data_IF_415108837452
#
_entry.id   IF_415108837452
#
_cell.length_a   1.000
_cell.length_b   1.000
_cell.length_c   1.000
_cell.angle_alpha   90.00
_cell.angle_beta   90.00
_cell.angle_gamma   90.00
#
_symmetry.space_group_name_H-M   'P 1'
#
loop_
_entity.id
_entity.type
_entity.pdbx_description
1 polymer ?
#
# COMPACT_ATOMS: atom_id res chain seq x y z
N UNK A 1 -14.29 19.95 -5.72
CA UNK A 1 -13.51 21.07 -6.25
C UNK A 1 -12.49 21.99 -5.16
N UNK A 2 -13.22 22.90 -5.04
CA UNK A 2 -12.22 23.84 -3.79
C UNK A 2 -11.28 23.17 -2.57
N UNK A 3 -11.30 21.97 -2.13
CA UNK A 3 -10.31 21.49 -1.09
C UNK A 3 -9.39 20.58 -1.79
N UNK A 4 -9.60 19.86 -3.12
CA UNK A 4 -8.76 19.75 -4.04
C UNK A 4 -7.85 20.99 -4.37
N UNK A 5 -8.12 22.03 -4.96
CA UNK A 5 -7.93 23.24 -5.51
C UNK A 5 -6.70 23.49 -4.34
N UNK A 6 -7.74 23.80 -3.01
CA UNK A 6 -6.33 24.35 -1.75
C UNK A 6 -5.30 23.04 -1.53
N UNK A 7 -5.96 21.99 -1.33
CA UNK A 7 -5.06 20.33 -1.29
C UNK A 7 -3.66 20.71 -2.24
N UNK A 8 -3.81 20.85 -3.60
CA UNK A 8 -2.97 21.13 -4.65
C UNK A 8 -1.60 22.48 -4.19
N UNK A 9 -2.71 23.39 -4.11
CA UNK A 9 -1.87 25.15 -3.53
C UNK A 9 -0.55 24.26 -2.15
N UNK A 10 -1.46 23.83 -1.33
CA UNK A 10 -0.72 23.37 0.03
C UNK A 10 0.56 22.92 -0.37
N UNK A 11 0.61 21.82 -1.16
CA UNK A 11 1.38 21.24 -1.38
C UNK A 11 2.51 21.43 -2.53
N UNK A 12 2.03 22.49 -3.53
CA UNK A 12 2.54 23.04 -4.12
C UNK A 12 3.84 23.86 -3.62
N UNK A 13 3.61 24.35 -2.32
CA UNK A 13 3.96 25.87 -1.56
C UNK A 13 3.45 26.57 -1.87
N UNK A 14 2.92 27.04 -2.61
CA UNK A 14 2.13 28.39 -3.04
C UNK A 14 1.53 29.32 -1.72
N UNK A 15 1.17 28.96 -0.64
CA UNK A 15 0.53 28.82 0.44
C UNK A 15 1.42 29.47 1.36
N UNK A 16 1.73 30.12 2.07
CA UNK A 16 3.23 30.24 3.56
C UNK A 16 2.07 29.14 4.38
N UNK A 17 2.93 28.33 4.79
CA UNK A 17 2.96 27.08 5.47
C UNK A 17 3.59 26.16 6.27
N UNK A 18 3.12 24.76 6.20
CA UNK A 18 3.33 23.83 6.69
C UNK A 18 4.02 22.83 5.48
N UNK A 19 5.37 22.50 5.93
CA UNK A 19 6.29 21.52 4.73
C UNK A 19 5.91 20.17 5.54
N UNK A 20 5.11 19.38 4.46
CA UNK A 20 4.88 18.12 4.46
C UNK A 20 6.03 17.17 4.25
N UNK A 21 6.37 16.23 5.17
CA UNK A 21 7.16 15.17 4.41
C UNK A 21 6.56 13.84 4.37
N UNK A 22 6.87 12.67 3.47
CA UNK A 22 6.57 11.62 3.52
C UNK A 22 8.08 10.69 4.86
N UNK A 23 7.56 9.89 5.62
CA UNK A 23 8.17 9.09 6.33
C UNK A 23 7.91 7.81 6.38
N UNK A 24 9.14 7.03 6.54
CA UNK A 24 8.46 5.69 6.43
C UNK A 24 8.88 4.73 7.62
N UNK A 25 8.04 4.28 8.49
CA UNK A 25 8.35 3.61 10.08
C UNK A 25 7.97 2.35 9.54
N UNK A 26 9.36 1.80 10.42
CA UNK A 26 9.21 0.26 10.13
C UNK A 26 9.21 -0.74 11.42
N UNK A 27 8.44 -1.78 11.53
CA UNK A 27 8.79 -2.45 12.51
C UNK A 27 7.75 -3.86 12.79
N UNK A 28 7.60 -4.67 14.09
CA UNK A 28 7.13 -5.89 14.10
C UNK A 28 5.89 -5.58 14.81
N UNK A 29 4.67 -6.21 14.81
CA UNK A 29 3.44 -6.02 15.38
C UNK A 29 3.58 -7.31 16.36
N UNK A 30 2.42 -7.66 16.65
CA UNK A 30 2.27 -8.86 17.44
C UNK A 30 2.53 -9.93 16.90
N UNK A 31 2.92 -11.22 17.23
CA UNK A 31 3.10 -12.27 16.42
C UNK A 31 4.66 -12.32 14.97
N UNK A 32 5.08 -11.33 15.84
CA UNK A 32 6.16 -11.18 14.68
C UNK A 32 6.07 -10.39 12.79
N UNK A 33 4.63 -10.25 12.96
CA UNK A 33 3.96 -9.36 11.69
C UNK A 33 5.22 -8.21 11.22
N UNK A 34 5.28 -8.26 10.36
CA UNK A 34 6.17 -7.53 9.71
C UNK A 34 5.06 -6.11 9.53
N UNK A 35 5.57 -4.88 9.58
CA UNK A 35 4.53 -3.91 9.24
C UNK A 35 5.26 -2.65 8.71
N UNK A 36 4.97 -2.04 7.90
CA UNK A 36 5.48 -0.58 7.01
C UNK A 36 4.82 -0.02 7.39
N UNK A 37 4.52 1.32 7.86
CA UNK A 37 3.56 2.54 8.07
C UNK A 37 4.59 3.75 7.74
N UNK A 38 3.80 3.96 6.52
CA UNK A 38 3.82 5.30 5.45
C UNK A 38 3.40 6.48 5.68
N UNK A 39 3.81 7.30 6.45
CA UNK A 39 3.12 8.72 7.00
C UNK A 39 3.68 9.89 6.19
N UNK A 40 2.59 10.68 5.71
CA UNK A 40 2.68 12.36 5.26
C UNK A 40 2.27 12.98 6.60
N UNK A 41 3.29 13.79 6.80
CA UNK A 41 3.13 14.80 8.46
C UNK A 41 3.90 15.99 7.93
N UNK A 42 3.58 17.02 8.94
CA UNK A 42 4.75 18.14 9.06
C UNK A 42 5.57 18.19 10.37
N UNK A 43 4.98 17.10 11.15
CA UNK A 43 6.02 16.59 12.44
C UNK A 43 6.13 15.49 12.80
N UNK A 44 7.46 15.04 12.16
CA UNK A 44 8.03 13.78 12.61
C UNK A 44 8.50 13.61 13.71
N UNK A 45 8.60 14.07 14.94
CA UNK A 45 8.48 14.03 16.38
C UNK A 45 7.26 13.56 16.95
N UNK A 46 5.96 14.56 16.49
CA UNK A 46 4.25 13.77 16.76
C UNK A 46 3.90 12.86 15.96
N UNK A 47 4.28 11.91 14.98
CA UNK A 47 3.98 11.29 14.44
C UNK A 47 5.11 9.88 14.91
N UNK A 48 6.40 9.72 15.17
CA UNK A 48 7.14 8.63 16.01
C UNK A 48 6.38 8.78 17.13
N UNK A 49 6.23 9.41 17.80
CA UNK A 49 5.38 9.53 18.97
C UNK A 49 4.39 8.52 18.96
N UNK A 50 3.44 9.15 18.07
CA UNK A 50 2.27 7.94 17.70
C UNK A 50 2.06 6.93 17.35
N UNK A 51 3.03 6.49 15.98
CA UNK A 51 3.32 5.42 15.81
C UNK A 51 3.98 4.50 16.90
N UNK A 52 4.91 5.08 17.65
CA UNK A 52 5.51 4.22 18.71
C UNK A 52 5.11 3.49 20.02
N UNK A 53 3.86 4.50 20.26
CA UNK A 53 2.36 4.03 21.36
C UNK A 53 1.73 3.29 20.66
N UNK A 54 1.16 3.14 19.66
CA UNK A 54 0.32 2.22 18.99
C UNK A 54 1.09 0.94 18.96
N UNK A 55 2.84 0.69 18.35
CA UNK A 55 2.97 -0.67 18.43
C UNK A 55 3.05 -0.70 20.04
N UNK A 56 3.52 -0.01 21.03
CA UNK A 56 3.76 0.07 22.30
C UNK A 56 2.40 -0.76 23.14
N UNK A 57 1.67 -0.14 22.79
CA UNK A 57 0.08 -1.21 23.33
C UNK A 57 -0.67 -1.82 22.71
N UNK A 58 0.03 -2.30 22.03
CA UNK A 58 -0.57 -3.72 20.95
C UNK A 58 1.11 -4.95 21.27
N UNK A 59 2.00 -4.98 22.14
CA UNK A 59 2.97 -5.73 22.04
C UNK A 59 4.02 -6.10 20.96
N UNK A 60 4.06 -5.05 19.74
CA UNK A 60 5.00 -4.53 19.40
C UNK A 60 5.71 -3.93 18.96
N UNK A 61 6.49 -3.73 18.24
CA UNK A 61 8.06 -3.00 18.45
C UNK A 61 8.40 -2.05 16.95
N UNK A 62 8.27 -0.81 17.27
CA UNK A 62 9.12 -0.26 16.42
C UNK A 62 10.74 0.12 16.13
N UNK A 63 10.74 -0.39 14.85
CA UNK A 63 12.43 -1.09 14.73
C UNK A 63 13.05 0.40 13.77
N UNK A 64 14.17 0.02 13.86
CA UNK A 64 15.00 0.85 12.45
C UNK A 64 14.41 1.08 11.58
N UNK A 65 14.90 2.16 10.65
CA UNK A 65 15.37 1.98 9.42
C UNK A 65 15.53 0.75 8.42
N UNK A 66 15.06 0.14 7.55
CA UNK A 66 15.41 -0.99 6.80
C UNK A 66 15.62 -1.88 7.82
N UNK A 67 14.82 -2.28 9.14
CA UNK A 67 14.06 -3.60 9.86
C UNK A 67 13.05 -4.63 8.94
N UNK A 68 12.80 -4.31 8.72
CA UNK A 68 11.61 -5.06 7.95
C UNK A 68 11.00 -4.82 6.11
N UNK A 69 11.98 -3.08 5.78
CA UNK A 69 11.43 -3.14 4.76
C UNK A 69 11.91 -3.87 3.61
N UNK A 70 13.33 -4.06 3.61
CA UNK A 70 14.00 -5.48 2.86
C UNK A 70 12.99 -6.70 2.37
N UNK A 71 11.41 -6.78 3.25
CA UNK A 71 10.30 -7.83 3.32
C UNK A 71 9.33 -7.67 2.00
N UNK A 72 9.51 -6.49 2.03
CA UNK A 72 8.22 -5.95 1.03
C UNK A 72 9.31 -5.23 -0.43
N UNK A 73 8.59 -5.63 -1.74
CA UNK A 73 8.51 -5.23 -2.77
C UNK A 73 7.55 -3.84 -2.86
N UNK A 74 8.17 -2.80 -3.29
CA UNK A 74 7.20 -1.51 -3.72
C UNK A 74 7.19 -1.32 -4.87
N UNK A 75 5.94 -2.01 -5.38
CA UNK A 75 4.86 -2.46 -6.71
C UNK A 75 3.82 -1.75 -6.75
N UNK A 76 3.43 -1.28 -8.21
CA UNK A 76 2.19 -1.21 -8.63
C UNK A 76 1.63 -2.43 -7.92
N UNK A 77 0.17 -2.54 -7.75
CA UNK A 77 -0.72 -3.22 -7.95
C UNK A 77 -2.29 -2.78 -8.26
N UNK A 78 -3.07 -3.70 -9.31
CA UNK A 78 -4.21 -2.93 -9.66
C UNK A 78 -4.79 -4.24 -9.55
N UNK A 79 -6.11 -4.28 -8.77
CA UNK A 79 -7.19 -5.33 -8.80
C UNK A 79 -8.05 -5.13 -9.59
N UNK A 80 -8.78 -6.53 -9.95
CA UNK A 80 -9.45 -6.74 -11.16
C UNK A 80 -10.36 -7.53 -10.77
N UNK A 81 -11.49 -7.54 -11.11
CA UNK A 81 -13.12 -8.85 -10.76
C UNK A 81 -12.31 -9.89 -11.63
N UNK A 82 -12.87 -10.74 -11.62
CA UNK A 82 -12.45 -12.05 -12.40
C UNK A 82 -13.75 -12.35 -12.97
N UNK A 83 -14.53 -11.42 -12.75
CA UNK A 83 -15.86 -11.75 -13.49
C UNK A 83 -15.99 -10.70 -14.69
N UNK A 84 -15.44 -9.85 -14.96
CA UNK A 84 -15.82 -8.70 -15.69
C UNK A 84 -14.61 -8.93 -17.04
N UNK A 85 -13.34 -9.99 -17.15
CA UNK A 85 -12.81 -10.10 -17.68
C UNK A 85 -12.12 -11.40 -17.36
N UNK A 86 -11.92 -12.19 -18.71
CA UNK A 86 -10.85 -13.38 -18.43
C UNK A 86 -10.17 -13.39 -18.26
N UNK A 87 -9.08 -14.59 -17.97
CA UNK A 87 -7.45 -14.76 -17.71
C UNK A 87 -6.98 -14.54 -19.06
N UNK A 88 -7.26 -15.17 -19.57
CA UNK A 88 -6.40 -14.79 -21.27
C UNK A 88 -6.34 -13.73 -21.81
N UNK A 89 -7.74 -12.86 -22.06
CA UNK A 89 -7.88 -11.68 -22.68
C UNK A 89 -7.44 -10.28 -21.62
N UNK A 90 -7.16 -10.35 -20.28
CA UNK A 90 -6.53 -9.99 -18.99
C UNK A 90 -4.90 -9.55 -19.62
N UNK A 91 -4.34 -10.72 -19.42
CA UNK A 91 -2.95 -11.19 -19.98
C UNK A 91 -2.46 -10.91 -20.90
N UNK A 92 -2.96 -10.70 -22.12
CA UNK A 92 -2.96 -10.13 -22.89
C UNK A 92 -2.39 -8.39 -23.07
N UNK A 93 -3.55 -7.99 -22.36
CA UNK A 93 -3.50 -6.26 -22.57
C UNK A 93 -2.20 -6.10 -21.53
N UNK A 94 -2.38 -6.78 -20.61
CA UNK A 94 -1.26 -6.18 -19.32
C UNK A 94 0.22 -6.69 -20.16
N UNK A 95 0.27 -7.34 -20.72
CA UNK A 95 1.50 -7.48 -21.45
C UNK A 95 1.75 -6.47 -22.43
N UNK A 96 0.96 -6.74 -23.42
CA UNK A 96 0.83 -4.70 -23.95
C UNK A 96 1.08 -3.61 -23.60
N UNK A 97 0.63 -3.34 -22.26
CA UNK A 97 0.69 -1.88 -21.44
C UNK A 97 2.29 -1.94 -20.68
N UNK A 98 2.84 -3.56 -20.48
CA UNK A 98 4.51 -3.36 -19.83
C UNK A 98 4.12 -3.91 -18.51
N UNK A 99 2.96 -4.07 -17.99
CA UNK A 99 2.93 -4.90 -16.49
C UNK A 99 4.33 -6.07 -16.22
N UNK A 100 4.41 -6.23 -15.31
CA UNK A 100 5.34 -7.42 -14.79
C UNK A 100 5.30 -8.88 -14.72
N UNK A 101 3.85 -8.83 -14.06
CA UNK A 101 3.13 -9.85 -13.74
C UNK A 101 1.58 -10.17 -13.27
N UNK A 102 0.32 -11.32 -13.45
CA UNK A 102 -0.80 -11.26 -13.20
C UNK A 102 -0.69 -12.50 -12.00
N UNK A 103 -1.35 -12.06 -10.84
CA UNK A 103 -1.43 -13.28 -9.40
C UNK A 103 -2.78 -13.55 -9.88
N UNK A 104 -3.23 -14.90 -9.60
CA UNK A 104 -4.35 -15.46 -9.90
C UNK A 104 -4.64 -16.29 -8.85
N UNK A 105 -4.13 -16.22 -8.19
CA UNK A 105 -4.32 -17.31 -6.44
C UNK A 105 -5.47 -16.61 -5.91
N UNK A 106 -6.41 -15.34 -6.09
CA UNK A 106 -7.59 -14.71 -5.45
C UNK A 106 -8.57 -15.50 -6.22
N UNK A 107 -9.60 -16.49 -5.56
CA UNK A 107 -10.53 -17.05 -6.52
C UNK A 107 -11.86 -15.80 -7.25
N UNK A 108 -11.43 -14.52 -6.65
CA UNK A 108 -12.74 -13.17 -7.16
C UNK A 108 -12.04 -12.24 -7.52
N UNK A 109 -10.66 -12.02 -7.98
CA UNK A 109 -10.02 -11.00 -8.04
C UNK A 109 -8.47 -11.62 -9.15
N UNK A 110 -8.23 -10.83 -10.03
CA UNK A 110 -6.94 -10.88 -10.37
C UNK A 110 -6.41 -9.59 -9.89
N UNK A 111 -5.15 -9.63 -9.36
CA UNK A 111 -3.58 -8.66 -9.07
C UNK A 111 -2.54 -8.39 -10.19
N UNK A 112 -3.09 -7.62 -10.95
CA UNK A 112 -1.94 -6.96 -12.12
C UNK A 112 -0.87 -6.18 -10.72
N UNK A 113 0.66 -6.98 -11.24
CA UNK A 113 1.85 -5.97 -10.70
C UNK A 113 2.43 -6.04 -11.89
N UNK A 114 2.92 -4.06 -11.58
CA UNK A 114 3.81 -3.37 -12.19
C UNK A 114 5.03 -2.58 -11.14
N UNK A 115 5.73 -2.28 -11.86
CA UNK A 115 6.96 -1.74 -11.39
C UNK A 115 6.04 -0.01 -11.21
N UNK A 116 7.06 0.65 -10.17
CA UNK A 116 5.76 1.94 -9.75
C UNK A 116 6.28 2.66 -10.58
N UNK A 117 7.20 2.86 -11.82
CA UNK A 117 7.49 4.09 -13.16
C UNK A 117 6.52 3.51 -14.04
N UNK A 118 5.65 2.19 -13.94
CA UNK A 118 4.91 1.92 -15.58
C UNK A 118 3.54 1.96 -14.84
N UNK A 119 3.56 1.78 -13.60
CA UNK A 119 1.63 1.98 -13.15
C UNK A 119 0.82 2.64 -13.77
N UNK A 120 1.35 3.96 -14.03
CA UNK A 120 0.21 5.31 -14.38
C UNK A 120 0.27 4.69 -15.87
N UNK A 121 0.89 4.13 -16.36
CA UNK A 121 0.93 3.63 -18.29
C UNK A 121 -0.10 2.50 -17.85
N UNK A 122 0.17 1.60 -17.09
CA UNK A 122 -0.42 0.32 -17.13
C UNK A 122 -2.06 0.54 -16.69
N UNK A 123 -2.41 1.77 -15.94
CA UNK A 123 -3.63 1.62 -15.07
C UNK A 123 -4.51 2.36 -16.34
N UNK A 124 -3.87 3.59 -16.85
CA UNK A 124 -4.70 4.22 -18.10
C UNK A 124 -4.60 3.42 -19.31
N UNK A 125 -4.01 2.52 -19.73
CA UNK A 125 -4.00 1.68 -20.52
C UNK A 125 -4.66 0.69 -20.63
N UNK A 126 -5.48 0.01 -19.32
CA UNK A 126 -6.53 -1.37 -19.05
C UNK A 126 -7.69 -0.01 -18.82
N UNK A 127 -7.96 1.26 -18.01
CA UNK A 127 -9.06 1.87 -18.64
C UNK A 127 -9.73 1.98 -19.60
N UNK A 128 -8.41 2.64 -20.39
CA UNK A 128 -8.91 3.15 -22.17
C UNK A 128 -9.63 1.55 -22.79
N UNK A 129 -8.76 0.80 -22.86
CA UNK A 129 -9.51 -0.73 -23.12
C UNK A 129 -10.89 -1.17 -21.92
N UNK A 130 -11.18 -0.30 -21.48
CA UNK A 130 -12.61 -0.96 -20.91
C UNK A 130 -12.74 -1.79 -19.53
N UNK A 131 -11.23 -1.77 -18.82
CA UNK A 131 -11.32 -2.78 -18.07
C UNK A 131 -11.63 -2.23 -16.50
N UNK A 132 -12.47 -2.53 -16.00
CA UNK A 132 -12.84 -1.80 -14.95
C UNK A 132 -12.14 -2.73 -13.31
N UNK A 133 -11.35 -1.65 -12.88
CA UNK A 133 -10.52 -1.50 -11.71
C UNK A 133 -10.92 -1.57 -10.45
N UNK A 134 -11.25 -2.88 -9.39
CA UNK A 134 -11.39 -2.48 -7.85
C UNK A 134 -10.47 -1.40 -7.09
N UNK A 135 -9.39 -1.54 -7.47
CA UNK A 135 -8.39 -0.83 -6.82
C UNK A 135 -6.89 -0.42 -7.96
N UNK A 136 -6.51 0.16 -7.44
CA UNK A 136 -4.74 0.69 -8.04
C UNK A 136 -4.35 1.53 -7.66
N UNK A 137 -3.32 1.09 -7.40
CA UNK A 137 -2.09 2.22 -6.01
C UNK A 137 -0.59 1.11 -5.82
N UNK A 138 0.18 2.19 -5.86
CA UNK A 138 1.51 1.90 -5.35
C UNK A 138 1.71 1.27 -4.19
N UNK A 139 2.21 0.09 -3.83
CA UNK A 139 2.09 -0.77 -2.67
C UNK A 139 3.17 -1.18 -2.01
N UNK A 140 3.47 -1.29 -0.85
CA UNK A 140 4.36 -2.21 -0.08
C UNK A 140 3.94 -3.75 -0.14
N UNK A 141 4.34 -4.87 -1.08
CA UNK A 141 3.60 -6.02 -0.87
C UNK A 141 5.08 -6.70 -0.31
N UNK A 142 4.07 -7.54 0.61
CA UNK A 142 5.20 -8.46 1.27
C UNK A 142 5.90 -9.91 0.00
N UNK A 143 6.90 -9.85 0.56
CA UNK A 143 7.54 -11.33 -0.50
C UNK A 143 7.07 -12.75 0.24
N UNK A 144 6.89 -12.59 1.60
CA UNK A 144 6.30 -13.56 2.07
C UNK A 144 4.86 -12.90 3.09
N UNK A 145 4.20 -14.19 3.34
CA UNK A 145 2.93 -13.90 4.35
C UNK A 145 3.12 -14.78 4.88
N UNK A 146 2.07 -14.37 6.39
CA UNK A 146 2.63 -15.35 7.38
C UNK A 146 1.31 -15.51 7.84
N UNK A 147 0.78 -17.20 7.87
CA UNK A 147 -0.56 -17.26 8.48
C UNK A 147 -0.79 -17.16 9.52
N UNK A 148 -2.26 -16.57 10.07
CA UNK A 148 -2.42 -16.39 11.58
C UNK A 148 -3.72 -17.40 11.79
N UNK A 149 -3.79 -18.28 11.89
CA UNK A 149 -4.80 -19.43 11.80
C UNK A 149 -5.28 -19.54 13.07
N UNK A 150 -5.12 -18.46 13.69
CA UNK A 150 -6.18 -17.93 15.54
C UNK A 150 -6.68 -17.01 15.56
N UNK A 151 -7.93 -16.81 15.96
CA UNK A 151 -8.61 -15.06 15.78
C UNK A 151 -8.41 -14.69 16.49
N UNK A 152 -7.92 -15.04 17.93
CA UNK A 152 -7.30 -13.93 19.02
C UNK A 152 -6.35 -13.36 18.33
N UNK A 153 -5.22 -14.47 17.98
CA UNK A 153 -4.11 -13.69 17.49
C UNK A 153 -4.19 -12.75 16.18
N UNK A 154 -5.27 -12.74 15.43
CA UNK A 154 -5.43 -12.29 14.17
C UNK A 154 -5.98 -10.72 14.94
N UNK A 155 -7.09 -10.52 15.62
CA UNK A 155 -7.54 -9.60 16.84
C UNK A 155 -6.71 -8.80 17.54
N UNK A 156 -5.38 -9.48 17.28
CA UNK A 156 -4.56 -8.87 18.16
C UNK A 156 -3.46 -7.43 17.24
N UNK A 157 -3.66 -8.37 15.99
CA UNK A 157 -2.52 -7.93 15.10
C UNK A 157 -3.54 -6.50 14.33
N UNK A 158 -4.89 -6.50 13.56
CA UNK A 158 -5.85 -6.09 13.37
C UNK A 158 -5.71 -4.62 14.34
N UNK A 159 -5.87 -4.64 15.88
CA UNK A 159 -5.66 -3.74 16.73
C UNK A 159 -4.77 -2.73 16.66
N UNK A 160 -3.43 -3.36 16.30
CA UNK A 160 -2.41 -2.41 16.26
C UNK A 160 -2.92 -1.35 14.66
N UNK A 161 -3.00 -2.63 13.21
CA UNK A 161 -3.08 -1.97 12.17
C UNK A 161 -4.42 -0.48 11.89
N UNK A 162 -5.67 -0.73 13.21
CA UNK A 162 -7.05 -0.24 13.67
C UNK A 162 -5.83 1.58 14.08
N UNK A 163 -4.84 1.09 14.95
CA UNK A 163 -4.50 2.27 15.94
C UNK A 163 -3.52 3.23 15.19
N UNK A 164 -2.81 2.46 13.71
CA UNK A 164 -1.84 2.90 13.01
C UNK A 164 -2.78 3.93 11.58
N UNK A 165 -3.94 3.05 11.39
CA UNK A 165 -5.06 4.20 10.48
C UNK A 165 -5.54 5.52 11.26
#
# INVERSE_FOLDING_TARGET
KDNIDRAIKKGAGELDGVIFEEIIYEGYGPHNVAIIVEVMTDNRNRSIASVRHAFSICNGNLGSANSVQYMFDRQGSILVDNTVIDEDRLTELILEAGAEDLITENPDAYQIITVPADFDTVRSYLEENGVAMLSAEVIWNPQNRIEIDNYKKAEQVIKLIDLLE
#
